data_IF_956212905850
#
_entry.id   IF_956212905850
#
_cell.length_a   1.000
_cell.length_b   1.000
_cell.length_c   1.000
_cell.angle_alpha   90.00
_cell.angle_beta   90.00
_cell.angle_gamma   90.00
#
_symmetry.space_group_name_H-M   'P 1'
#
loop_
_entity.id
_entity.type
_entity.pdbx_description
1 polymer ?
#
# COMPACT_ATOMS: atom_id res chain seq x y z
N UNK A 1 9.52 22.86 5.15
CA UNK A 1 8.73 21.81 4.21
C UNK A 1 9.09 20.24 4.23
N UNK A 2 8.16 19.22 4.68
CA UNK A 2 8.18 18.27 4.29
C UNK A 2 9.44 17.79 3.24
N UNK A 3 10.48 16.70 3.46
CA UNK A 3 10.73 16.74 2.27
C UNK A 3 10.30 15.52 1.32
N UNK A 4 9.82 15.45 -0.04
CA UNK A 4 9.67 14.79 -0.68
C UNK A 4 7.37 14.95 -0.97
N UNK A 5 6.83 15.85 -0.89
CA UNK A 5 5.79 15.81 -0.80
C UNK A 5 4.97 15.46 -1.94
N UNK A 6 4.34 14.76 -2.82
CA UNK A 6 2.97 15.20 -4.02
C UNK A 6 3.13 16.47 -4.53
N UNK A 7 3.40 16.84 -5.37
CA UNK A 7 3.36 18.57 -5.76
C UNK A 7 1.71 18.64 -5.87
N UNK A 8 0.92 18.02 -6.54
CA UNK A 8 -0.59 18.19 -6.06
C UNK A 8 -0.89 17.45 -4.72
N UNK A 9 -0.51 17.27 -3.71
CA UNK A 9 -0.97 16.60 -2.64
C UNK A 9 -2.49 17.20 -1.96
N UNK A 10 -2.52 18.50 -2.08
CA UNK A 10 -3.94 19.01 -1.72
C UNK A 10 -4.77 19.09 -2.93
N UNK A 11 -4.45 18.44 -4.35
CA UNK A 11 -5.55 18.41 -5.65
C UNK A 11 -5.98 17.45 -5.51
N UNK A 12 -7.47 17.48 -5.51
CA UNK A 12 -8.13 16.47 -5.40
C UNK A 12 -9.24 16.28 -6.63
N UNK A 13 -9.75 16.03 -7.63
CA UNK A 13 -10.64 15.86 -8.48
C UNK A 13 -11.81 15.24 -7.53
N UNK A 14 -12.88 15.84 -8.69
CA UNK A 14 -14.12 15.63 -7.64
C UNK A 14 -14.29 13.91 -7.29
N UNK A 15 -13.55 13.09 -8.38
CA UNK A 15 -13.71 11.44 -8.03
C UNK A 15 -13.25 11.00 -7.04
N UNK A 16 -11.98 11.66 -7.04
CA UNK A 16 -11.41 11.47 -5.63
C UNK A 16 -11.83 11.87 -4.43
N UNK A 17 -12.14 13.00 -4.37
CA UNK A 17 -13.44 13.46 -3.15
C UNK A 17 -14.46 12.31 -3.01
N UNK A 18 -15.13 11.47 -3.96
CA UNK A 18 -16.19 10.76 -4.14
C UNK A 18 -15.92 9.62 -3.20
N UNK A 19 -14.79 9.18 -3.84
CA UNK A 19 -13.82 7.59 -3.15
C UNK A 19 -13.86 7.75 -1.78
N UNK A 20 -12.47 8.93 -1.43
CA UNK A 20 -12.51 9.74 0.13
C UNK A 20 -13.75 9.55 0.95
N UNK A 21 -14.92 10.27 0.09
CA UNK A 21 -16.31 10.51 1.35
C UNK A 21 -16.52 8.62 1.47
N UNK A 22 -16.85 7.82 0.67
CA UNK A 22 -17.26 6.73 0.75
C UNK A 22 -16.27 6.10 1.69
N UNK A 23 -14.90 5.68 1.36
CA UNK A 23 -13.87 5.55 2.73
C UNK A 23 -13.94 5.62 3.76
N UNK A 24 -14.84 7.12 4.31
CA UNK A 24 -14.90 7.60 5.51
C UNK A 24 -16.13 7.26 6.56
N UNK A 25 -17.76 6.71 4.87
CA UNK A 25 -18.25 6.12 5.73
C UNK A 25 -18.33 4.62 6.19
N UNK A 26 -16.98 4.20 5.27
CA UNK A 26 -16.84 2.72 5.48
C UNK A 26 -16.11 2.44 7.28
N UNK A 27 -14.91 3.59 7.39
CA UNK A 27 -15.17 3.63 8.94
C UNK A 27 -15.96 4.28 9.66
N UNK A 28 -16.69 4.93 9.62
CA UNK A 28 -17.84 5.71 10.51
C UNK A 28 -18.37 3.75 10.72
N UNK A 29 -18.68 3.33 9.95
CA UNK A 29 -19.40 1.78 10.50
C UNK A 29 -18.76 0.85 11.29
N UNK A 30 -17.35 0.74 10.42
CA UNK A 30 -16.40 -0.15 11.33
C UNK A 30 -16.20 0.53 12.66
N UNK A 31 -16.18 1.64 12.95
CA UNK A 31 -16.00 2.79 14.25
C UNK A 31 -17.21 2.05 14.67
N UNK A 32 -18.48 1.85 14.33
CA UNK A 32 -19.95 1.95 15.53
C UNK A 32 -19.88 0.54 15.43
N UNK A 33 -19.08 -0.38 14.94
CA UNK A 33 -19.14 -1.81 14.78
C UNK A 33 -18.61 -2.45 16.09
N UNK A 34 -17.19 -1.50 16.74
CA UNK A 34 -16.70 -1.99 18.14
C UNK A 34 -16.67 -1.18 19.10
N UNK A 35 -16.77 -1.81 20.21
CA UNK A 35 -17.02 -1.18 21.60
C UNK A 35 -16.89 0.40 21.87
N UNK A 36 -17.75 1.36 22.33
CA UNK A 36 -17.70 2.50 22.40
C UNK A 36 -15.93 3.14 23.21
N UNK A 37 -15.76 1.94 24.07
CA UNK A 37 -14.30 2.70 24.52
C UNK A 37 -13.31 2.36 23.83
N UNK A 38 -12.77 1.55 22.40
CA UNK A 38 -11.77 1.79 21.54
C UNK A 38 -12.07 2.31 20.10
N UNK A 39 -13.11 3.09 20.06
CA UNK A 39 -13.78 3.84 18.81
C UNK A 39 -13.19 4.98 18.60
N UNK A 40 -12.04 5.86 19.59
CA UNK A 40 -11.49 6.88 19.85
C UNK A 40 -9.91 6.27 18.88
N UNK A 41 -9.81 5.01 20.24
CA UNK A 41 -8.44 4.40 19.16
C UNK A 41 -8.26 4.30 18.04
N UNK A 42 -9.76 3.53 17.41
CA UNK A 42 -9.64 3.14 15.93
C UNK A 42 -9.85 4.67 15.19
N UNK A 43 -10.29 5.00 15.32
CA UNK A 43 -10.67 6.31 14.75
C UNK A 43 -9.17 7.13 14.25
N UNK A 44 -8.28 7.17 15.54
CA UNK A 44 -7.24 8.09 15.43
C UNK A 44 -6.45 7.37 14.83
N UNK A 45 -5.70 5.86 15.00
CA UNK A 45 -5.01 5.17 14.39
C UNK A 45 -5.28 4.33 13.06
N UNK A 46 -5.85 4.54 12.86
CA UNK A 46 -6.68 3.60 11.84
C UNK A 46 -7.81 4.23 10.79
N UNK A 47 -9.23 4.71 11.45
CA UNK A 47 -10.11 4.95 10.46
C UNK A 47 -10.04 6.25 10.10
N UNK A 48 -9.33 7.48 10.25
CA UNK A 48 -9.65 8.78 10.01
C UNK A 48 -9.28 8.60 8.49
N UNK A 49 -9.75 9.66 7.70
CA UNK A 49 -9.73 10.03 6.14
C UNK A 49 -9.02 11.42 5.89
N UNK A 50 -7.81 11.62 5.75
CA UNK A 50 -7.38 12.74 5.03
C UNK A 50 -7.84 12.89 3.33
N UNK A 51 -8.45 14.05 3.14
CA UNK A 51 -9.03 14.27 1.94
C UNK A 51 -7.54 15.17 1.47
N UNK A 52 -6.87 14.53 1.17
CA UNK A 52 -5.38 14.62 0.60
C UNK A 52 -4.75 13.57 -0.20
N UNK A 53 -4.26 13.24 -1.42
CA UNK A 53 -3.64 12.69 -2.15
C UNK A 53 -2.51 11.95 -1.66
N UNK A 54 -1.65 12.40 -0.16
CA UNK A 54 -0.96 11.77 0.39
C UNK A 54 -1.15 11.39 1.66
N UNK A 55 -2.50 11.19 2.26
CA UNK A 55 -3.04 11.08 3.36
C UNK A 55 -2.32 11.94 4.77
N UNK A 56 -2.67 13.15 4.07
CA UNK A 56 -1.88 13.98 4.88
C UNK A 56 -0.35 14.14 5.45
N UNK A 57 0.35 13.75 4.61
CA UNK A 57 1.60 13.70 4.89
C UNK A 57 1.76 12.36 5.61
N UNK A 58 1.01 11.58 5.23
CA UNK A 58 1.20 10.32 5.77
C UNK A 58 0.83 10.17 7.28
N UNK A 59 0.25 11.32 8.12
CA UNK A 59 0.16 11.01 9.13
C UNK A 59 -1.50 12.25 10.06
N UNK A 60 -1.64 12.50 8.70
CA UNK A 60 -3.33 13.51 8.43
C UNK A 60 -4.26 12.23 8.66
N UNK A 61 -4.21 11.25 7.95
CA UNK A 61 -4.77 10.13 7.64
C UNK A 61 -4.11 8.37 8.13
N UNK A 62 -5.53 7.97 8.63
CA UNK A 62 -5.45 6.69 9.62
C UNK A 62 -4.38 5.46 8.81
N UNK A 63 -3.89 4.85 9.48
CA UNK A 63 -3.62 3.35 8.77
C UNK A 63 -4.02 2.85 7.52
N UNK A 64 -5.59 2.84 7.65
CA UNK A 64 -6.39 1.83 6.41
C UNK A 64 -6.40 3.07 4.96
N UNK A 65 -5.73 4.22 5.22
CA UNK A 65 -6.04 5.01 4.35
C UNK A 65 -4.54 4.89 3.41
N UNK A 66 -3.60 4.71 4.35
CA UNK A 66 -1.96 4.92 4.10
C UNK A 66 -1.83 3.17 3.19
N UNK A 67 -1.87 2.37 3.63
CA UNK A 67 -2.31 1.18 3.21
C UNK A 67 -2.75 0.66 1.73
N UNK A 68 -3.90 1.18 1.99
CA UNK A 68 -4.79 0.60 0.79
C UNK A 68 -5.22 1.32 -0.43
N UNK A 69 -5.10 3.01 0.28
CA UNK A 69 -5.33 4.42 -0.56
C UNK A 69 -4.28 4.85 -1.20
N UNK A 70 -2.86 4.56 -0.53
CA UNK A 70 -1.90 5.53 -0.64
C UNK A 70 -0.67 4.56 -1.36
N UNK A 71 0.29 5.04 -2.24
CA UNK A 71 1.27 3.93 -2.30
C UNK A 71 2.27 4.57 -1.57
N UNK A 72 3.67 3.59 -1.32
CA UNK A 72 4.48 3.57 -0.34
C UNK A 72 5.66 4.81 -1.21
N UNK A 73 6.08 5.24 0.51
CA UNK A 73 6.61 6.40 0.35
C UNK A 73 8.15 6.32 0.19
N UNK A 74 8.55 6.73 -1.29
CA UNK A 74 9.71 7.14 -1.52
C UNK A 74 10.97 8.47 -1.42
N UNK A 75 11.82 8.02 -0.87
CA UNK A 75 12.98 9.14 -1.01
C UNK A 75 13.87 9.26 -2.22
N UNK A 76 14.25 9.73 -2.14
CA UNK A 76 16.08 10.56 -2.77
C UNK A 76 15.45 10.97 -3.90
N UNK A 77 16.42 10.98 -5.21
CA UNK A 77 16.40 11.68 -6.51
C UNK A 77 15.70 10.88 -7.56
N UNK A 78 14.11 11.43 -7.52
CA UNK A 78 13.13 10.27 -8.57
C UNK A 78 11.81 11.07 -8.66
N UNK A 79 11.04 11.05 -9.41
CA UNK A 79 10.13 11.51 -10.00
C UNK A 79 9.01 11.21 -9.12
N UNK A 80 9.23 10.11 -8.11
CA UNK A 80 8.07 9.11 -7.83
C UNK A 80 7.33 10.03 -6.57
N UNK A 81 5.70 10.51 -6.86
CA UNK A 81 5.10 10.89 -5.93
C UNK A 81 5.06 9.95 -4.84
N UNK A 82 5.56 10.70 -3.70
CA UNK A 82 5.40 10.09 -2.06
C UNK A 82 4.44 9.88 -1.50
N UNK A 83 3.80 8.55 -1.39
CA UNK A 83 2.21 8.32 -0.89
C UNK A 83 1.02 9.11 -1.61
N UNK A 84 1.07 9.20 -2.76
CA UNK A 84 -0.19 9.10 -3.68
C UNK A 84 -1.08 8.52 -4.01
N UNK A 85 -2.43 8.60 -4.27
CA UNK A 85 -3.50 7.55 -4.47
C UNK A 85 -3.20 6.93 -5.14
N UNK A 86 -3.48 5.51 -5.08
CA UNK A 86 -3.04 4.40 -6.00
C UNK A 86 -3.49 4.42 -7.21
N UNK A 87 -4.87 4.79 -7.73
CA UNK A 87 -5.09 5.56 -8.83
C UNK A 87 -4.58 6.17 -9.33
N UNK A 88 -3.02 7.06 -9.39
CA UNK A 88 -2.81 7.76 -10.01
C UNK A 88 -2.74 8.30 -11.38
N UNK A 89 -3.03 8.60 -12.19
CA UNK A 89 -3.29 8.40 -13.65
C UNK A 89 -1.67 8.77 -14.54
N UNK A 90 -0.86 9.14 -13.99
CA UNK A 90 0.74 8.95 -14.43
C UNK A 90 1.18 8.04 -13.46
N UNK A 91 1.87 6.60 -14.69
CA UNK A 91 2.87 5.47 -13.62
C UNK A 91 4.35 5.61 -14.52
N UNK A 92 5.05 4.89 -14.22
CA UNK A 92 5.97 4.41 -15.34
C UNK A 92 6.58 2.73 -14.92
N UNK A 93 7.03 2.61 -15.85
CA UNK A 93 7.11 1.04 -16.25
C UNK A 93 8.30 0.67 -16.84
N UNK A 94 8.94 -0.39 -16.49
CA UNK A 94 9.84 -0.62 -17.84
C UNK A 94 9.23 -1.11 -19.18
N UNK A 95 8.20 -1.31 -19.47
CA UNK A 95 7.27 -2.10 -20.25
C UNK A 95 6.14 -1.25 -20.05
N UNK A 96 5.46 -0.88 -21.48
CA UNK A 96 3.70 -0.88 -21.45
C UNK A 96 3.23 -1.79 -20.43
N UNK A 97 2.21 -1.44 -20.04
CA UNK A 97 1.43 -2.45 -19.38
C UNK A 97 -0.22 -2.41 -20.15
N UNK A 98 -0.84 -3.39 -20.50
CA UNK A 98 -1.40 -3.73 -21.41
C UNK A 98 -2.99 -2.42 -21.39
N UNK A 99 -3.22 -2.02 -19.97
CA UNK A 99 -4.23 -0.94 -19.55
C UNK A 99 -3.56 0.21 -19.59
N UNK A 100 -2.96 0.71 -19.85
CA UNK A 100 -1.86 2.02 -20.09
C UNK A 100 -2.07 2.41 -21.20
N UNK A 101 -2.18 3.82 -21.64
CA UNK A 101 -1.76 4.54 -23.02
C UNK A 101 -0.43 4.75 -22.86
N UNK A 102 0.29 4.89 -23.77
CA UNK A 102 1.61 5.45 -23.82
C UNK A 102 2.00 7.14 -23.86
N UNK A 103 2.81 7.20 -23.53
CA UNK A 103 3.30 8.80 -23.36
C UNK A 103 4.28 9.16 -23.51
N UNK A 104 4.99 10.03 -23.66
CA UNK A 104 6.00 10.57 -23.88
C UNK A 104 6.81 11.61 -22.79
N UNK A 105 7.85 12.29 -22.47
CA UNK A 105 8.21 13.18 -21.66
C UNK A 105 8.92 13.89 -22.66
N UNK A 106 9.21 15.20 -22.73
CA UNK A 106 10.41 16.16 -22.45
C UNK A 106 11.05 16.68 -21.59
N UNK A 107 11.97 17.41 -21.45
CA UNK A 107 12.62 18.34 -20.62
C UNK A 107 12.93 19.51 -20.64
N UNK A 108 12.76 20.42 -20.21
CA UNK A 108 13.31 22.31 -19.76
C UNK A 108 14.34 21.96 -18.81
N UNK A 109 15.64 21.97 -19.30
CA UNK A 109 16.95 22.49 -18.69
C UNK A 109 16.94 23.54 -17.85
N UNK A 110 16.07 24.74 -18.03
CA UNK A 110 16.58 25.95 -17.88
C UNK A 110 15.11 26.03 -16.75
N UNK A 111 14.35 25.38 -16.43
CA UNK A 111 13.21 25.53 -15.92
C UNK A 111 13.65 24.74 -14.78
N UNK A 112 14.38 22.99 -15.23
CA UNK A 112 14.55 21.83 -14.64
C UNK A 112 13.03 21.13 -14.31
N UNK A 113 12.54 21.07 -15.27
CA UNK A 113 11.32 20.58 -15.48
C UNK A 113 11.21 19.31 -16.35
N UNK A 114 10.42 18.24 -16.17
CA UNK A 114 9.50 17.36 -16.93
C UNK A 114 8.23 17.71 -17.40
N UNK A 115 8.38 17.59 -18.59
CA UNK A 115 6.66 17.77 -19.40
C UNK A 115 6.57 16.58 -19.80
N UNK A 116 5.33 16.68 -19.29
CA UNK A 116 4.56 15.20 -20.20
C UNK A 116 4.37 15.57 -21.53
N UNK A 117 3.99 14.59 -22.57
CA UNK A 117 3.58 14.67 -23.99
C UNK A 117 2.64 13.66 -23.89
N UNK A 118 1.11 14.25 -24.52
CA UNK A 118 0.47 13.31 -24.21
C UNK A 118 -0.47 14.05 -25.71
N UNK A 119 -0.73 13.31 -27.06
CA UNK A 119 -1.36 13.31 -28.37
C UNK A 119 -1.07 14.78 -28.58
N UNK A 120 0.17 15.72 -28.45
CA UNK A 120 0.36 16.61 -28.97
C UNK A 120 0.06 17.70 -27.51
N UNK A 121 -0.49 17.44 -26.77
CA UNK A 121 -0.45 18.18 -25.47
C UNK A 121 0.60 18.22 -24.45
N UNK A 122 0.47 19.08 -23.77
CA UNK A 122 1.74 19.34 -22.87
C UNK A 122 1.17 19.59 -21.56
N UNK A 123 1.31 18.42 -19.81
CA UNK A 123 1.29 18.44 -18.99
C UNK A 123 2.12 18.82 -18.16
N UNK A 124 2.03 19.59 -17.23
CA UNK A 124 2.87 19.91 -16.03
C UNK A 124 2.94 19.28 -14.78
N UNK A 125 4.01 18.72 -14.07
CA UNK A 125 4.13 18.31 -12.78
C UNK A 125 2.68 18.04 -12.10
N UNK A 126 2.35 19.26 -12.02
CA UNK A 126 1.25 19.76 -10.91
C UNK A 126 0.18 19.50 -11.55
N UNK A 127 -0.29 19.05 -12.71
CA UNK A 127 -1.56 19.47 -13.61
C UNK A 127 -1.66 17.77 -13.75
N UNK A 128 -0.84 17.20 -13.69
CA UNK A 128 -0.99 15.27 -14.28
C UNK A 128 -2.03 14.28 -13.49
N UNK A 129 -2.44 15.20 -12.45
CA UNK A 129 -3.50 14.57 -11.74
C UNK A 129 -4.92 14.09 -12.02
N UNK A 130 -5.29 15.48 -13.30
CA UNK A 130 -6.21 15.89 -13.62
C UNK A 130 -6.25 14.62 -15.00
N UNK A 131 -5.40 13.87 -15.30
CA UNK A 131 -5.03 13.00 -16.59
C UNK A 131 -6.54 12.42 -16.58
N UNK A 132 -7.36 12.48 -17.59
CA UNK A 132 -9.01 11.76 -17.47
C UNK A 132 -8.56 9.94 -17.68
N UNK A 133 -7.47 9.26 -18.03
CA UNK A 133 -7.15 7.93 -17.65
C UNK A 133 -5.58 7.74 -17.40
N UNK A 134 -5.40 6.47 -17.69
CA UNK A 134 -4.03 5.93 -17.08
C UNK A 134 -3.05 5.70 -18.17
N UNK A 135 -2.20 6.52 -17.98
CA UNK A 135 -0.81 6.76 -18.78
C UNK A 135 0.63 6.27 -18.46
N UNK A 136 1.10 5.52 -19.14
CA UNK A 136 2.31 4.84 -18.91
C UNK A 136 3.51 5.69 -19.61
N UNK A 137 4.74 6.15 -18.80
CA UNK A 137 6.12 6.40 -19.32
C UNK A 137 6.75 5.30 -19.07
N UNK A 138 7.18 4.92 -20.38
CA UNK A 138 8.60 3.52 -20.25
C UNK A 138 9.83 4.05 -19.57
N UNK A 139 10.60 3.08 -20.08
CA UNK A 139 12.53 2.97 -19.36
C UNK A 139 12.66 3.62 -21.07
N UNK A 140 12.37 3.62 -21.95
CA UNK A 140 12.67 3.78 -23.72
C UNK A 140 12.10 5.44 -23.70
N UNK A 141 11.02 6.05 -22.87
CA UNK A 141 11.15 7.48 -22.66
C UNK A 141 12.78 8.57 -21.92
N UNK A 142 12.65 7.82 -20.92
CA UNK A 142 13.80 8.16 -19.69
C UNK A 142 15.32 7.88 -19.82
N UNK A 143 15.74 7.18 -20.85
CA UNK A 143 17.18 6.99 -21.40
C UNK A 143 17.99 8.15 -22.06
N UNK A 144 16.89 8.88 -23.20
CA UNK A 144 17.91 9.40 -23.91
C UNK A 144 18.13 10.97 -22.87
N UNK A 145 17.57 11.24 -21.55
CA UNK A 145 17.60 12.12 -20.64
C UNK A 145 18.25 11.95 -19.40
N UNK A 146 19.38 10.91 -19.27
CA UNK A 146 19.70 9.86 -17.72
C UNK A 146 20.36 10.79 -17.60
N UNK A 147 21.32 11.43 -18.07
CA UNK A 147 22.71 12.59 -17.96
C UNK A 147 22.47 14.05 -17.61
N UNK A 148 21.61 14.72 -18.19
CA UNK A 148 20.92 15.87 -17.35
C UNK A 148 20.33 15.61 -16.32
N UNK A 149 19.30 14.49 -16.66
CA UNK A 149 18.29 14.24 -14.36
C UNK A 149 19.41 13.72 -13.81
N UNK A 150 20.48 12.86 -14.31
CA UNK A 150 21.27 13.04 -12.62
C UNK A 150 22.51 14.15 -12.54
N UNK A 151 22.23 15.17 -13.25
CA UNK A 151 22.80 16.24 -13.01
C UNK A 151 21.72 17.18 -11.83
N UNK A 152 20.46 16.48 -11.99
CA UNK A 152 19.78 17.74 -11.35
C UNK A 152 19.76 17.41 -9.51
N UNK A 153 19.55 18.50 -8.54
CA UNK A 153 19.42 18.63 -7.46
C UNK A 153 18.23 17.88 -6.37
N UNK A 154 18.56 17.82 -5.28
CA UNK A 154 17.22 17.10 -4.81
C UNK A 154 15.92 17.94 -4.69
N UNK A 155 15.88 19.50 -4.42
CA UNK A 155 15.43 20.58 -4.73
C UNK A 155 14.30 20.38 -6.15
N UNK A 156 15.29 20.21 -7.47
CA UNK A 156 14.48 19.63 -8.36
C UNK A 156 13.33 18.67 -8.52
N UNK A 157 13.86 17.88 -7.99
CA UNK A 157 13.36 16.43 -7.89
C UNK A 157 11.63 17.09 -6.72
N UNK A 158 12.00 17.20 -5.49
CA UNK A 158 11.02 17.03 -4.68
C UNK A 158 9.75 18.67 -4.69
N UNK A 159 10.41 19.27 -5.60
CA UNK A 159 9.85 20.69 -5.55
C UNK A 159 8.57 20.54 -6.68
N UNK A 160 9.75 20.52 -7.95
CA UNK A 160 9.01 20.78 -9.32
C UNK A 160 8.82 19.19 -10.05
N UNK A 161 8.87 18.27 -9.88
CA UNK A 161 8.85 17.44 -10.55
C UNK A 161 8.23 15.57 -10.13
N UNK A 162 8.22 15.50 -8.92
CA UNK A 162 6.96 14.38 -7.91
C UNK A 162 5.73 14.30 -8.77
N UNK A 163 5.78 13.32 -9.55
CA UNK A 163 4.78 13.64 -10.51
C UNK A 163 3.63 12.38 -11.46
N UNK A 164 4.62 11.64 -10.60
CA UNK A 164 4.32 9.63 -11.18
C UNK A 164 4.12 9.00 -10.10
N UNK A 165 3.38 7.80 -10.15
CA UNK A 165 3.83 6.47 -9.39
C UNK A 165 4.25 5.12 -9.97
N UNK A 166 4.91 4.49 -9.29
CA UNK A 166 5.65 3.01 -9.97
C UNK A 166 4.40 2.40 -10.39
N UNK A 167 4.30 1.30 -11.64
CA UNK A 167 3.65 1.05 -11.87
C UNK A 167 2.62 -0.55 -10.47
N UNK A 168 3.77 -0.77 -10.42
CA UNK A 168 3.81 -2.02 -9.36
C UNK A 168 2.31 -1.10 -8.41
N UNK A 169 2.50 0.04 -7.72
CA UNK A 169 1.61 0.36 -7.05
C UNK A 169 0.44 0.89 -6.86
N UNK A 170 0.36 1.01 -8.56
CA UNK A 170 -1.35 1.46 -9.44
C UNK A 170 -2.45 0.51 -8.81
N UNK A 171 -3.30 0.74 -8.20
CA UNK A 171 -4.84 0.18 -8.19
C UNK A 171 -5.84 0.80 -9.06
N UNK A 172 -6.63 0.44 -9.87
CA UNK A 172 -7.87 0.46 -10.05
C UNK A 172 -9.03 1.38 -8.61
N UNK A 173 -9.45 2.52 -8.92
CA UNK A 173 -9.92 3.21 -7.28
C UNK A 173 -11.20 2.21 -6.72
N UNK A 174 -11.71 1.48 -7.45
CA UNK A 174 -12.48 0.24 -7.27
C UNK A 174 -11.58 -0.69 -6.16
N UNK A 175 -10.54 -1.36 -6.73
CA UNK A 175 -10.17 -2.60 -6.48
C UNK A 175 -9.45 -1.43 -4.96
N UNK A 176 -8.65 -0.35 -4.79
CA UNK A 176 -8.31 0.38 -3.69
C UNK A 176 -9.40 0.67 -2.59
N UNK A 177 -10.46 0.89 -3.13
CA UNK A 177 -11.73 1.08 -1.73
C UNK A 177 -12.56 -0.16 -1.17
N UNK A 178 -12.29 -1.09 -2.02
CA UNK A 178 -12.05 -2.66 -1.13
C UNK A 178 -11.23 -2.75 -0.62
N UNK A 179 -10.12 -2.45 -1.02
CA UNK A 179 -8.70 -3.25 -0.52
C UNK A 179 -9.26 -2.38 1.00
N UNK A 180 -9.69 -1.18 1.37
CA UNK A 180 -9.98 -0.73 1.95
C UNK A 180 -11.05 -0.86 2.90
N UNK A 181 -11.70 -1.79 2.64
CA UNK A 181 -12.97 -2.09 3.47
C UNK A 181 -12.80 -3.57 4.03
N UNK A 182 -11.91 -4.61 3.34
CA UNK A 182 -11.40 -5.61 3.87
C UNK A 182 -10.91 -5.57 4.59
N UNK A 183 -9.54 -4.18 4.82
CA UNK A 183 -8.21 -4.17 5.65
C UNK A 183 -9.32 -3.74 7.10
N UNK A 184 -10.25 -3.23 6.49
CA UNK A 184 -10.92 -2.20 7.63
C UNK A 184 -11.73 -3.29 8.49
N UNK A 185 -12.56 -4.28 8.17
CA UNK A 185 -12.76 -5.52 8.69
C UNK A 185 -11.98 -6.16 9.15
N UNK A 186 -10.96 -6.55 8.88
CA UNK A 186 -10.12 -7.40 9.51
C UNK A 186 -9.33 -6.93 10.84
N UNK A 187 -9.25 -4.88 10.75
CA UNK A 187 -8.91 -5.01 12.05
C UNK A 187 -9.81 -4.32 13.21
N UNK A 188 -11.25 -4.04 13.05
CA UNK A 188 -12.12 -4.45 13.45
C UNK A 188 -12.72 -5.75 14.22
N UNK A 189 -12.73 -6.22 13.76
CA UNK A 189 -12.38 -7.94 14.15
C UNK A 189 -11.83 -8.41 15.00
N UNK A 190 -10.41 -8.18 14.41
CA UNK A 190 -9.34 -9.24 14.79
C UNK A 190 -8.78 -8.16 16.40
N UNK A 191 -8.63 -6.91 16.30
CA UNK A 191 -7.86 -5.64 16.99
C UNK A 191 -8.88 -5.32 18.10
N UNK A 192 -10.38 -5.40 17.12
CA UNK A 192 -11.57 -4.47 18.39
C UNK A 192 -12.46 -5.06 18.78
N UNK A 193 -12.64 -6.27 18.29
CA UNK A 193 -13.76 -7.73 18.92
C UNK A 193 -14.78 -6.75 18.23
N UNK A 194 -14.43 -6.58 16.73
CA UNK A 194 -16.65 -6.15 16.10
C UNK A 194 -17.05 -7.40 16.27
N UNK A 195 -18.87 -7.64 15.54
CA UNK A 195 -18.70 -8.93 14.98
C UNK A 195 -18.84 -9.00 14.03
N UNK A 196 -18.15 -10.32 13.63
CA UNK A 196 -17.57 -10.48 12.14
C UNK A 196 -18.58 -10.26 10.88
N UNK A 197 -19.92 -10.83 11.31
CA UNK A 197 -21.04 -10.89 10.09
C UNK A 197 -21.51 -9.87 9.78
N UNK A 198 -22.36 -9.04 11.32
CA UNK A 198 -22.69 -7.91 10.98
C UNK A 198 -22.10 -6.78 10.15
N UNK A 199 -20.44 -6.99 10.86
CA UNK A 199 -19.72 -5.80 10.53
C UNK A 199 -19.49 -6.13 8.78
N UNK A 200 -19.36 -7.26 8.61
CA UNK A 200 -18.70 -7.44 6.70
C UNK A 200 -20.19 -7.48 6.17
N UNK A 201 -21.53 -7.50 6.79
CA UNK A 201 -22.77 -7.88 5.75
C UNK A 201 -23.05 -6.04 5.06
N UNK A 202 -23.08 -4.98 6.71
CA UNK A 202 -23.12 -4.15 6.42
C UNK A 202 -21.96 -3.23 5.32
N UNK A 203 -20.89 -3.67 5.61
CA UNK A 203 -19.58 -2.93 4.89
C UNK A 203 -19.94 -3.37 3.21
N UNK A 204 -20.61 -4.62 2.94
CA UNK A 204 -21.27 -5.21 1.93
C UNK A 204 -21.64 -4.08 1.03
N UNK A 205 -23.04 -4.37 2.24
CA UNK A 205 -24.36 -3.29 1.71
C UNK A 205 -23.65 -1.77 1.09
N UNK A 206 -23.10 -0.84 2.07
CA UNK A 206 -22.59 0.66 1.83
C UNK A 206 -21.91 0.18 0.25
N UNK A 207 -21.01 -0.67 -0.07
CA UNK A 207 -20.46 -1.13 -0.95
C UNK A 207 -21.10 -1.27 -2.36
N UNK A 208 -22.32 -1.97 -2.79
CA UNK A 208 -23.02 -2.42 -2.88
C UNK A 208 -23.78 -1.29 -3.93
N UNK A 209 -24.05 0.17 -2.82
CA UNK A 209 -24.93 0.60 -3.38
C UNK A 209 -23.57 2.10 -4.14
N UNK A 210 -22.28 1.87 -3.71
CA UNK A 210 -21.72 3.47 -4.54
C UNK A 210 -21.41 3.09 -5.86
N UNK A 211 -22.38 4.09 -6.79
CA UNK A 211 -21.81 3.88 -8.23
C UNK A 211 -21.08 5.27 -8.71
N UNK A 212 -19.96 5.02 -9.20
CA UNK A 212 -19.02 5.55 -9.64
C UNK A 212 -18.62 4.93 -11.32
N UNK A 213 -18.60 5.69 -12.39
CA UNK A 213 -18.17 5.44 -13.33
C UNK A 213 -18.68 4.08 -13.65
N UNK A 214 -19.83 3.63 -13.27
CA UNK A 214 -20.80 2.52 -13.80
C UNK A 214 -19.61 1.50 -13.35
N UNK A 215 -18.99 1.06 -12.81
CA UNK A 215 -18.62 0.06 -11.83
C UNK A 215 -19.47 -0.24 -11.21
N UNK A 216 -19.94 -1.79 -11.34
CA UNK A 216 -20.38 -2.86 -10.38
C UNK A 216 -19.84 -2.90 -9.12
N UNK A 217 -20.01 -2.74 -7.98
CA UNK A 217 -19.70 -3.20 -6.58
C UNK A 217 -20.56 -4.05 -5.88
N UNK A 218 -20.06 -5.20 -5.06
CA UNK A 218 -18.30 -5.14 -5.16
C UNK A 218 -18.14 -5.74 -6.03
N UNK A 219 -16.78 -6.29 -6.63
CA UNK A 219 -16.19 -6.78 -7.85
C UNK A 219 -16.13 -8.31 -7.49
N UNK A 220 -15.64 -9.12 -8.03
CA UNK A 220 -15.75 -10.62 -7.81
C UNK A 220 -14.12 -10.90 -7.02
N UNK A 221 -12.96 -9.95 -7.02
CA UNK A 221 -12.76 -9.73 -5.77
C UNK A 221 -12.94 -9.87 -4.79
N UNK A 222 -13.77 -9.23 -4.08
CA UNK A 222 -14.29 -8.54 -2.95
C UNK A 222 -14.31 -10.38 -2.13
N UNK A 223 -14.16 -10.92 -1.08
CA UNK A 223 -13.65 -12.31 -0.88
C UNK A 223 -15.03 -12.54 -0.21
N UNK A 224 -15.68 -13.35 -0.05
CA UNK A 224 -16.75 -13.59 0.36
C UNK A 224 -16.97 -14.30 1.94
N UNK A 225 -17.79 -13.95 2.89
CA UNK A 225 -17.83 -14.52 4.30
C UNK A 225 -17.40 -16.06 4.72
N UNK A 226 -17.07 -16.63 3.37
CA UNK A 226 -16.95 -17.96 3.67
C UNK A 226 -15.52 -18.58 3.55
N UNK A 227 -15.09 -17.61 2.53
CA UNK A 227 -13.67 -17.49 2.20
C UNK A 227 -13.21 -17.16 3.17
N UNK A 228 -13.51 -16.45 3.73
CA UNK A 228 -12.61 -15.13 4.80
C UNK A 228 -12.59 -15.94 6.27
N UNK A 229 -12.26 -17.61 6.03
CA UNK A 229 -11.71 -18.01 7.39
C UNK A 229 -10.08 -17.56 7.82
N UNK A 230 -9.62 -17.33 6.26
CA UNK A 230 -7.98 -16.66 6.83
C UNK A 230 -8.06 -15.54 6.09
N UNK A 231 -8.89 -14.21 6.58
CA UNK A 231 -8.91 -12.80 6.85
C UNK A 231 -8.29 -12.27 8.20
N UNK A 232 -8.66 -13.44 9.17
CA UNK A 232 -7.84 -12.70 10.46
C UNK A 232 -6.92 -13.39 10.84
N UNK A 233 -6.02 -13.86 10.21
CA UNK A 233 -4.90 -14.73 10.95
C UNK A 233 -3.96 -14.18 9.78
N UNK A 234 -2.99 -14.47 10.27
CA UNK A 234 -1.43 -14.23 9.51
C UNK A 234 -1.60 -15.06 7.88
N UNK A 235 -1.40 -14.73 7.14
CA UNK A 235 -1.48 -15.70 5.62
C UNK A 235 -0.15 -16.54 5.62
N UNK A 236 0.87 -16.19 6.05
CA UNK A 236 2.44 -16.76 5.78
C UNK A 236 2.27 -17.77 7.69
N UNK A 237 2.12 -17.30 8.89
CA UNK A 237 2.82 -17.69 9.67
C UNK A 237 0.75 -18.62 10.30
N UNK A 238 -0.03 -18.61 9.80
CA UNK A 238 -1.60 -18.67 10.37
C UNK A 238 -2.11 -18.44 11.56
N UNK A 239 -1.26 -17.39 12.41
CA UNK A 239 -1.41 -17.55 13.74
C UNK A 239 -2.78 -15.85 13.99
N UNK A 240 -3.39 -16.05 14.68
CA UNK A 240 -4.65 -14.99 14.30
C UNK A 240 -3.73 -13.60 15.05
N UNK A 241 -3.89 -12.42 14.00
CA UNK A 241 -3.44 -11.54 13.74
C UNK A 241 -2.86 -10.29 15.21
N UNK A 242 -4.08 -10.84 16.08
CA UNK A 242 -3.74 -10.21 17.16
C UNK A 242 -2.89 -11.12 18.36
N UNK A 243 -1.95 -11.93 18.14
CA UNK A 243 -1.26 -13.12 18.25
C UNK A 243 0.43 -12.67 18.19
N UNK A 244 1.21 -13.40 19.03
CA UNK A 244 2.40 -13.72 18.17
C UNK A 244 2.62 -13.96 16.70
N UNK A 245 3.45 -13.74 16.27
CA UNK A 245 3.77 -14.38 14.84
C UNK A 245 4.38 -16.00 14.98
N UNK A 246 3.90 -16.89 14.28
CA UNK A 246 3.83 -18.53 14.83
C UNK A 246 3.84 -18.72 16.10
N UNK A 247 2.79 -17.83 16.91
CA UNK A 247 2.26 -18.31 18.03
C UNK A 247 3.94 -18.38 19.08
N UNK A 248 5.00 -17.56 18.72
CA UNK A 248 5.99 -17.31 19.54
C UNK A 248 5.79 -17.11 20.83
N UNK A 249 6.69 -17.02 21.59
CA UNK A 249 6.75 -16.21 23.06
C UNK A 249 7.01 -14.66 22.57
N UNK A 250 6.60 -13.96 23.52
CA UNK A 250 6.67 -12.51 23.42
C UNK A 250 8.55 -12.25 23.84
N UNK A 251 9.10 -11.61 22.36
CA UNK A 251 10.26 -11.84 22.86
C UNK A 251 10.44 -10.35 23.95
N UNK A 252 11.27 -10.02 24.83
CA UNK A 252 11.80 -9.24 25.83
C UNK A 252 13.81 -8.63 25.50
N UNK A 253 12.92 -7.81 24.48
CA UNK A 253 14.35 -6.39 24.08
C UNK A 253 15.07 -5.84 24.91
N UNK A 254 16.28 -5.99 24.73
CA UNK A 254 17.01 -5.24 25.57
C UNK A 254 17.02 -3.80 25.75
N UNK A 255 16.30 -3.25 26.91
CA UNK A 255 16.89 -1.72 26.31
C UNK A 255 17.68 -0.89 25.70
N UNK A 256 17.68 -0.82 24.78
CA UNK A 256 19.12 0.00 24.06
C UNK A 256 18.89 1.35 24.07
N UNK A 257 19.89 2.42 24.90
CA UNK A 257 19.81 3.52 24.95
C UNK A 257 18.93 4.87 23.07
N UNK A 258 18.46 5.43 23.90
CA UNK A 258 18.05 6.13 22.32
C UNK A 258 17.99 7.99 23.29
N UNK A 259 18.36 8.91 22.66
CA UNK A 259 18.44 10.33 22.83
C UNK A 259 17.06 10.31 23.46
N UNK A 260 17.08 11.28 24.40
CA UNK A 260 15.16 11.87 24.69
C UNK A 260 14.47 12.63 23.77
N UNK A 261 15.39 13.48 22.77
CA UNK A 261 14.59 13.77 22.01
C UNK A 261 13.91 13.25 20.79
N UNK A 262 14.35 11.75 20.70
CA UNK A 262 14.35 11.12 19.44
C UNK A 262 12.86 10.12 19.64
N UNK A 263 11.71 10.48 18.98
CA UNK A 263 10.65 9.47 19.07
C UNK A 263 10.75 8.72 18.82
N UNK A 264 10.43 7.21 19.43
CA UNK A 264 10.65 6.19 19.55
C UNK A 264 9.88 5.46 18.53
N UNK A 265 10.31 5.15 17.01
CA UNK A 265 9.20 4.46 16.32
C UNK A 265 9.24 3.17 16.94
N UNK A 266 9.06 2.80 17.88
CA UNK A 266 9.27 1.08 18.26
C UNK A 266 8.45 0.10 18.22
N UNK A 267 7.53 0.69 18.36
CA UNK A 267 6.50 -0.34 18.54
C UNK A 267 5.91 -0.89 17.01
N UNK A 268 6.27 0.18 15.59
CA UNK A 268 6.09 -0.78 14.04
C UNK A 268 7.36 -1.13 13.75
N UNK A 269 8.18 -1.66 14.75
CA UNK A 269 9.57 -2.61 15.13
C UNK A 269 9.33 -4.33 15.55
N UNK A 270 7.72 -4.00 16.24
CA UNK A 270 7.62 -4.73 17.43
C UNK A 270 7.28 -6.56 16.15
N UNK A 271 7.26 -7.45 16.62
CA UNK A 271 7.24 -8.48 16.20
C UNK A 271 5.96 -8.82 15.90
N UNK A 272 5.35 -8.49 16.30
CA UNK A 272 3.61 -8.68 15.81
C UNK A 272 2.95 -7.61 15.65
N UNK A 273 4.07 -6.48 14.82
CA UNK A 273 2.94 -5.31 14.35
C UNK A 273 2.46 -5.61 13.24
N UNK A 274 1.09 -5.49 12.71
CA UNK A 274 0.81 -5.34 11.52
C UNK A 274 1.25 -4.36 10.15
N UNK A 275 1.61 -4.89 9.15
CA UNK A 275 1.56 -4.84 7.83
C UNK A 275 0.83 -5.23 7.04
N UNK A 276 0.54 -4.29 5.84
CA UNK A 276 -0.29 -4.68 4.72
C UNK A 276 0.98 -5.80 3.86
N UNK A 277 0.13 -6.71 3.29
CA UNK A 277 0.93 -7.86 2.94
C UNK A 277 0.15 -8.04 1.94
N UNK A 278 0.52 -8.48 0.59
CA UNK A 278 0.10 -8.92 -0.96
C UNK A 278 0.32 -10.65 -0.84
N UNK A 279 -0.35 -11.30 -1.24
CA UNK A 279 -0.49 -12.82 -0.98
C UNK A 279 0.07 -13.21 -2.39
N UNK A 280 0.31 -12.88 -3.63
CA UNK A 280 0.65 -13.04 -4.80
C UNK A 280 1.75 -11.16 -4.60
N UNK A 281 2.52 -11.06 -4.81
CA UNK A 281 3.61 -10.05 -5.15
C UNK A 281 3.16 -8.74 -6.15
N UNK A 282 3.77 -7.90 -5.39
CA UNK A 282 3.44 -6.74 -6.78
C UNK A 282 4.14 -6.46 -8.00
N UNK A 283 3.97 -6.57 -9.40
CA UNK A 283 4.59 -7.07 -10.66
C UNK A 283 4.48 -5.71 -11.71
N UNK A 284 5.18 -5.38 -12.61
CA UNK A 284 4.75 -4.42 -13.63
C UNK A 284 3.67 -5.10 -14.27
N UNK A 285 3.75 -5.81 -14.87
CA UNK A 285 2.53 -6.62 -15.74
C UNK A 285 1.11 -6.86 -15.33
N UNK A 286 1.17 -6.66 -14.08
CA UNK A 286 -0.53 -7.46 -13.85
C UNK A 286 -0.84 -5.95 -12.12
N UNK A 287 -2.27 -5.52 -12.39
CA UNK A 287 -2.29 -4.91 -11.31
C UNK A 287 -2.89 -5.78 -10.38
N UNK A 288 -1.98 -6.19 -8.84
CA UNK A 288 -2.42 -6.45 -8.05
C UNK A 288 -2.88 -5.95 -6.45
N UNK A 289 -2.42 -5.25 -6.50
CA UNK A 289 -3.70 -4.12 -5.21
C UNK A 289 -4.79 -4.71 -5.17
N UNK A 290 -5.50 -5.08 -4.76
CA UNK A 290 -7.31 -5.46 -5.17
C UNK A 290 -7.73 -6.48 -3.72
N UNK A 291 -8.81 -6.24 -3.60
CA UNK A 291 -9.30 -6.71 -1.88
C UNK A 291 -8.83 -8.85 -1.96
N UNK A 292 -8.81 -9.42 -3.44
CA UNK A 292 -8.31 -10.49 -3.53
C UNK A 292 -7.32 -10.87 -2.78
N UNK A 293 -6.28 -10.08 -2.74
CA UNK A 293 -4.93 -10.20 -2.91
C UNK A 293 -4.22 -9.40 -1.00
N UNK A 294 -4.76 -8.79 -1.54
CA UNK A 294 -4.21 -7.69 0.01
C UNK A 294 -4.86 -7.98 1.39
N UNK A 295 -3.40 -8.26 2.33
CA UNK A 295 -4.19 -9.04 3.58
C UNK A 295 -3.10 -7.99 4.77
N UNK A 296 -3.74 -8.05 6.36
CA UNK A 296 -2.86 -8.34 7.15
C UNK A 296 -2.20 -9.21 7.17
N UNK A 297 -0.69 -8.73 7.43
CA UNK A 297 0.48 -10.06 8.07
C UNK A 297 1.24 -9.53 9.07
N UNK A 298 1.75 -10.48 10.30
CA UNK A 298 2.71 -9.74 11.28
C UNK A 298 4.06 -9.39 10.33
N UNK A 299 5.03 -8.32 11.07
CA UNK A 299 5.53 -7.90 10.59
C UNK A 299 6.94 -9.02 10.40
N UNK A 300 7.21 -9.26 11.24
CA UNK A 300 8.23 -10.63 11.08
C UNK A 300 7.73 -11.69 9.67
N UNK A 301 6.52 -11.70 9.63
CA UNK A 301 6.42 -12.72 8.34
C UNK A 301 5.94 -12.03 7.44
N UNK A 302 6.07 -10.61 7.07
CA UNK A 302 5.81 -9.97 5.59
C UNK A 302 7.63 -9.43 5.29
N UNK A 303 8.27 -9.33 6.23
CA UNK A 303 9.43 -9.13 6.14
C UNK A 303 10.28 -10.15 5.46
N UNK A 304 9.53 -11.21 6.01
CA UNK A 304 10.71 -12.79 5.60
C UNK A 304 9.84 -13.41 3.89
N UNK A 305 8.75 -12.97 3.90
CA UNK A 305 8.05 -13.14 2.11
C UNK A 305 9.31 -12.17 1.16
N UNK A 306 9.46 -11.11 1.77
CA UNK A 306 9.97 -10.00 0.47
C UNK A 306 8.74 -9.76 -0.53
N UNK A 307 9.39 -10.38 -1.94
CA UNK A 307 8.85 -9.88 -3.61
C UNK A 307 8.15 -11.40 -4.00
N UNK A 308 8.27 -12.28 -2.93
CA UNK A 308 7.87 -13.91 -3.34
C UNK A 308 6.70 -14.11 -2.79
N UNK A 309 5.63 -14.96 -3.57
CA UNK A 309 4.28 -15.44 -3.38
C UNK A 309 4.79 -16.57 -1.89
N UNK A 310 3.61 -16.30 -1.00
CA UNK A 310 3.27 -17.28 -0.51
C UNK A 310 3.68 -18.69 -0.14
N UNK A 311 3.44 -19.60 -1.21
CA UNK A 311 3.90 -20.80 -2.42
C UNK A 311 5.69 -20.71 -2.32
N UNK A 312 6.16 -19.74 -2.85
CA UNK A 312 7.60 -19.56 -3.50
C UNK A 312 8.49 -19.75 -1.76
N UNK A 313 7.82 -18.85 -0.58
CA UNK A 313 8.46 -18.66 0.89
C UNK A 313 8.03 -19.95 1.65
N UNK A 314 6.92 -20.64 1.52
CA UNK A 314 6.94 -21.80 1.94
C UNK A 314 7.92 -23.15 1.53
N UNK A 315 8.23 -23.35 -0.09
CA UNK A 315 9.00 -23.91 -0.38
C UNK A 315 10.09 -24.09 0.09
N UNK A 316 10.66 -22.36 0.35
CA UNK A 316 12.24 -22.20 0.63
C UNK A 316 12.67 -22.71 2.02
N UNK A 317 11.73 -22.04 3.07
CA UNK A 317 11.21 -22.81 4.02
C UNK A 317 11.29 -24.45 4.33
N UNK A 318 10.72 -24.93 3.69
CA UNK A 318 11.24 -26.31 3.90
C UNK A 318 12.35 -26.97 3.36
N UNK A 319 13.03 -26.35 2.13
CA UNK A 319 14.20 -26.56 2.06
C UNK A 319 15.20 -26.40 2.67
N UNK A 320 14.91 -25.34 3.22
CA UNK A 320 16.24 -24.82 4.39
C UNK A 320 15.81 -25.51 5.45
N UNK A 321 14.83 -25.68 6.24
CA UNK A 321 14.83 -27.11 6.96
C UNK A 321 15.58 -28.24 6.93
N UNK A 322 15.14 -28.91 5.61
CA UNK A 322 15.61 -30.15 4.89
C UNK A 322 16.98 -30.18 5.40
N UNK A 323 17.49 -29.14 4.93
CA UNK A 323 19.19 -28.93 4.56
C UNK A 323 20.08 -28.80 6.20
N UNK A 324 19.18 -28.34 7.05
CA UNK A 324 20.19 -28.72 8.47
C UNK A 324 19.74 -29.70 9.15
N UNK A 325 18.19 -30.22 8.68
CA UNK A 325 17.82 -31.98 9.41
C UNK A 325 19.04 -32.93 8.73
N UNK A 326 19.10 -32.58 7.43
CA UNK A 326 20.65 -33.94 6.97
C UNK A 326 22.04 -32.83 7.23
N UNK A 327 22.22 -31.95 7.23
CA UNK A 327 23.29 -31.54 8.32
C UNK A 327 23.61 -32.22 9.68
N UNK A 328 22.49 -32.13 10.45
CA UNK A 328 22.12 -32.70 11.97
C UNK A 328 22.56 -33.98 12.06
N UNK A 329 21.49 -34.85 10.91
CA UNK A 329 21.89 -36.24 10.83
C UNK A 329 23.56 -36.82 10.44
N UNK A 330 23.83 -35.23 9.54
CA UNK A 330 25.22 -36.37 9.19
C UNK A 330 26.83 -35.96 10.30
N UNK A 331 26.45 -34.72 11.30
CA UNK A 331 27.44 -34.28 11.91
C UNK A 331 27.22 -35.11 13.33
N UNK A 332 25.56 -35.81 13.80
CA UNK A 332 25.43 -37.42 14.13
C UNK A 332 26.35 -38.39 14.07
N UNK A 333 26.96 -38.54 12.94
CA UNK A 333 27.73 -39.97 12.25
C UNK A 333 28.99 -39.82 12.73
N UNK A 334 29.24 -38.25 13.28
CA UNK A 334 30.82 -38.32 13.59
C UNK A 334 30.76 -38.67 15.01
N UNK A 335 29.94 -38.02 15.96
CA UNK A 335 30.19 -38.39 16.96
C UNK A 335 29.87 -39.85 17.38
N UNK A 336 30.10 -40.89 16.70
CA UNK A 336 30.14 -42.66 17.07
C UNK A 336 31.38 -43.29 16.38
#
# INVERSE_FOLDING_TARGET
MSTGRTISAKNLTNKDREILENCEKISKIIKESIPEENQSSFWNDFGKISYSRDAGVGRGGGKLQRDALCTRGKSGKNPFSNRNLRWHPLVVASILPPSFKPCSIRIDNDQKKIIVIINNNEFLPEDVYQLPEPYCITSDNWLPFVDSLKSWEGSDWNKKNRMLIPVVEYAHWYDALESYAVLGVIIAVSMFNADKESTYNEIKELISNISIDEIELPTEKFPSLKESMYLFDCPICLSPLNQQPASLPKRNRPIVWSPPWMIKKRTEGDDASLQILHIKPLIESEIRHNAENVRFGHRWCNVAQTDHSIEELIEYMKRVSKKHEELESSSSKFNQ
#
